data_IF_789363028571
#
_entry.id   IF_789363028571
#
_cell.length_a   1.000
_cell.length_b   1.000
_cell.length_c   1.000
_cell.angle_alpha   90.00
_cell.angle_beta   90.00
_cell.angle_gamma   90.00
#
_symmetry.space_group_name_H-M   'P 1'
#
loop_
_entity.id
_entity.type
_entity.pdbx_description
1 polymer ?
#
# COMPACT_ATOMS: atom_id res chain seq x y z
N UNK A 1 26.75 -10.22 -2.39
CA UNK A 1 27.05 -11.21 -3.39
C UNK A 1 27.41 -11.11 -4.67
N UNK A 2 26.75 -9.85 -5.41
CA UNK A 2 27.01 -9.90 -6.87
C UNK A 2 28.43 -8.98 -7.08
N UNK A 3 28.96 -8.69 -6.02
CA UNK A 3 30.04 -7.74 -6.41
C UNK A 3 31.24 -8.71 -6.59
N UNK A 4 31.28 -9.90 -5.89
CA UNK A 4 32.19 -11.29 -6.26
C UNK A 4 31.91 -11.73 -7.08
N UNK A 5 30.87 -12.21 -7.66
CA UNK A 5 30.71 -12.40 -8.95
C UNK A 5 31.49 -12.11 -10.32
N UNK A 6 31.01 -10.27 -10.22
CA UNK A 6 31.41 -9.45 -11.09
C UNK A 6 33.05 -9.50 -11.39
N UNK A 7 34.02 -9.66 -10.21
CA UNK A 7 35.22 -9.65 -9.64
C UNK A 7 35.92 -10.71 -10.00
N UNK A 8 35.42 -12.27 -10.17
CA UNK A 8 34.96 -13.25 -10.74
C UNK A 8 35.18 -13.64 -12.03
N UNK A 9 34.50 -12.73 -12.74
CA UNK A 9 34.65 -12.93 -14.59
C UNK A 9 35.33 -11.49 -15.08
N UNK A 10 35.78 -10.44 -13.89
CA UNK A 10 37.22 -9.57 -14.41
C UNK A 10 38.17 -10.36 -14.62
N UNK A 11 38.86 -11.29 -13.53
CA UNK A 11 39.80 -11.89 -13.48
C UNK A 11 39.84 -13.07 -14.49
N UNK A 12 38.22 -13.62 -14.60
CA UNK A 12 38.33 -14.90 -15.67
C UNK A 12 39.11 -14.32 -17.23
N UNK A 13 38.10 -13.30 -17.44
CA UNK A 13 38.32 -12.52 -18.67
C UNK A 13 39.83 -11.86 -18.65
N UNK A 14 40.94 -11.58 -17.67
CA UNK A 14 42.30 -11.07 -17.74
C UNK A 14 42.53 -12.19 -17.98
N UNK A 15 42.32 -13.23 -17.26
CA UNK A 15 43.50 -14.72 -17.23
C UNK A 15 43.16 -15.22 -19.06
N UNK A 16 42.36 -14.96 -19.42
CA UNK A 16 42.18 -15.41 -21.05
C UNK A 16 42.88 -14.43 -22.03
N UNK A 17 42.60 -13.27 -21.67
CA UNK A 17 43.39 -12.34 -22.39
C UNK A 17 45.26 -12.56 -22.87
N UNK A 18 45.55 -12.75 -21.04
CA UNK A 18 46.71 -13.03 -21.40
C UNK A 18 47.47 -13.88 -21.61
N UNK A 19 46.41 -15.01 -22.34
CA UNK A 19 46.93 -16.33 -22.87
C UNK A 19 47.64 -15.64 -24.46
N UNK A 20 47.17 -14.41 -24.89
CA UNK A 20 47.46 -14.18 -25.98
C UNK A 20 48.36 -12.93 -25.78
N UNK A 21 48.54 -11.92 -25.00
CA UNK A 21 49.27 -10.93 -24.40
C UNK A 21 49.68 -10.95 -23.07
N UNK A 22 50.88 -11.60 -22.49
CA UNK A 22 51.40 -11.89 -21.40
C UNK A 22 51.63 -10.96 -20.70
N UNK A 23 51.29 -9.42 -20.92
CA UNK A 23 51.58 -8.46 -20.01
C UNK A 23 50.57 -7.30 -20.22
N UNK A 24 49.13 -7.90 -20.87
CA UNK A 24 47.80 -6.95 -20.87
C UNK A 24 47.45 -6.72 -19.50
N UNK A 25 46.88 -5.76 -19.25
CA UNK A 25 46.52 -5.28 -17.90
C UNK A 25 45.08 -4.99 -18.40
N UNK A 26 43.91 -5.16 -17.90
CA UNK A 26 42.43 -4.95 -18.27
C UNK A 26 42.45 -3.96 -17.52
N UNK A 27 42.61 -3.12 -16.80
CA UNK A 27 42.70 -1.98 -15.87
C UNK A 27 43.20 -0.85 -17.27
N UNK A 28 44.02 -0.98 -17.21
CA UNK A 28 44.82 0.21 -18.53
C UNK A 28 44.10 0.55 -19.83
N UNK A 29 43.77 -0.97 -20.33
CA UNK A 29 42.95 -1.45 -21.60
C UNK A 29 41.38 -0.38 -21.39
N UNK A 30 40.57 -0.69 -20.32
CA UNK A 30 39.24 -0.33 -19.83
C UNK A 30 39.25 1.19 -19.43
N UNK A 31 40.68 1.86 -19.34
CA UNK A 31 40.34 3.39 -18.68
C UNK A 31 39.81 4.32 -20.09
N UNK A 32 40.00 4.09 -20.96
CA UNK A 32 39.19 5.49 -22.25
C UNK A 32 38.07 5.08 -22.45
N UNK A 33 37.67 3.57 -22.48
CA UNK A 33 35.65 3.32 -22.59
C UNK A 33 35.00 4.17 -20.87
N UNK A 34 35.75 3.90 -19.68
CA UNK A 34 35.33 4.03 -18.34
C UNK A 34 35.18 5.58 -19.18
N UNK A 35 36.30 6.64 -19.09
CA UNK A 35 36.77 7.52 -18.92
C UNK A 35 35.64 8.34 -19.91
N UNK A 36 35.20 7.95 -21.09
CA UNK A 36 34.71 8.38 -22.51
C UNK A 36 33.33 8.21 -21.59
N UNK A 37 32.43 7.06 -20.79
CA UNK A 37 31.28 6.73 -20.05
C UNK A 37 31.08 8.00 -19.44
N UNK A 38 32.16 7.85 -18.59
CA UNK A 38 31.83 9.22 -16.94
C UNK A 38 31.87 10.47 -17.64
N UNK A 39 32.72 10.71 -18.84
CA UNK A 39 32.63 12.45 -19.77
C UNK A 39 31.02 12.35 -20.34
N UNK A 40 30.15 11.13 -21.04
CA UNK A 40 29.10 11.56 -21.03
C UNK A 40 28.20 11.39 -20.06
N UNK A 41 28.13 10.35 -19.10
CA UNK A 41 26.88 10.12 -18.35
C UNK A 41 27.07 11.35 -16.96
N UNK A 42 28.30 11.20 -16.36
CA UNK A 42 28.98 12.05 -15.25
C UNK A 42 29.24 13.48 -15.29
N UNK A 43 29.46 13.78 -16.87
CA UNK A 43 30.05 14.82 -16.80
C UNK A 43 28.89 16.20 -16.89
N UNK A 44 29.37 17.00 -17.31
CA UNK A 44 28.60 18.73 -17.18
C UNK A 44 27.10 18.44 -17.76
N UNK A 45 27.39 17.73 -18.99
CA UNK A 45 25.84 17.14 -19.87
C UNK A 45 24.75 16.71 -19.06
N UNK A 46 25.32 15.49 -18.67
CA UNK A 46 24.29 14.44 -17.75
C UNK A 46 24.09 15.01 -16.59
N UNK A 47 24.81 16.32 -16.10
CA UNK A 47 24.30 16.63 -14.83
C UNK A 47 23.17 18.00 -15.18
N UNK A 48 23.23 18.23 -16.36
CA UNK A 48 22.12 19.38 -17.09
C UNK A 48 20.90 18.66 -17.34
N UNK A 49 20.82 17.76 -18.21
CA UNK A 49 19.74 16.26 -18.61
C UNK A 49 18.95 15.79 -17.47
N UNK A 50 19.75 15.43 -16.23
CA UNK A 50 19.32 14.57 -15.09
C UNK A 50 18.14 16.25 -14.23
N UNK A 51 19.24 17.44 -14.26
CA UNK A 51 18.34 18.44 -13.58
C UNK A 51 17.29 18.93 -14.52
N UNK A 52 17.17 18.69 -15.63
CA UNK A 52 15.95 19.02 -16.52
C UNK A 52 15.36 18.12 -16.30
N UNK A 53 15.33 16.55 -16.59
CA UNK A 53 14.45 15.92 -16.28
C UNK A 53 13.81 15.45 -14.94
N UNK A 54 14.46 15.59 -13.94
CA UNK A 54 14.54 15.83 -12.32
C UNK A 54 13.04 17.41 -11.87
N UNK A 55 12.96 18.56 -12.66
CA UNK A 55 12.20 19.60 -12.79
C UNK A 55 11.24 19.34 -14.07
N UNK A 56 11.21 18.38 -14.53
CA UNK A 56 10.13 17.99 -15.18
C UNK A 56 8.92 17.17 -14.42
N UNK A 57 9.95 15.98 -13.26
CA UNK A 57 9.10 15.60 -12.80
C UNK A 57 8.38 16.28 -11.59
N UNK A 58 9.44 16.50 -11.51
CA UNK A 58 8.64 17.91 -10.04
C UNK A 58 7.29 18.75 -10.58
N UNK A 59 7.54 19.18 -11.71
CA UNK A 59 6.52 19.72 -12.72
C UNK A 59 5.00 19.12 -12.77
N UNK A 60 5.51 17.82 -13.02
CA UNK A 60 3.90 16.66 -13.02
C UNK A 60 3.53 16.34 -11.97
N UNK A 61 4.38 16.07 -11.21
CA UNK A 61 3.72 15.92 -9.49
C UNK A 61 3.13 17.16 -9.01
N UNK A 62 3.17 18.58 -8.88
CA UNK A 62 2.75 19.75 -8.83
C UNK A 62 1.63 20.03 -9.57
N UNK A 63 1.77 19.60 -11.24
CA UNK A 63 0.26 19.66 -11.79
C UNK A 63 -0.96 18.71 -11.72
N UNK A 64 -0.31 17.81 -10.83
CA UNK A 64 -1.13 16.80 -10.46
C UNK A 64 -2.04 17.45 -8.80
N UNK A 65 -1.37 18.09 -8.08
CA UNK A 65 -1.47 18.25 -6.70
C UNK A 65 -3.40 18.71 -6.74
N UNK A 66 -3.68 19.77 -7.69
CA UNK A 66 -5.27 20.06 -7.85
C UNK A 66 -5.95 18.82 -8.04
N UNK A 67 -5.78 18.12 -8.69
CA UNK A 67 -6.62 16.55 -8.84
C UNK A 67 -6.36 15.65 -7.33
N UNK A 68 -5.27 16.09 -6.69
CA UNK A 68 -5.83 15.11 -5.60
C UNK A 68 -6.21 16.22 -3.94
N UNK A 69 -5.95 17.20 -4.14
CA UNK A 69 -6.70 18.13 -3.35
C UNK A 69 -8.38 17.89 -4.14
N UNK A 70 -8.79 18.03 -5.04
CA UNK A 70 -10.04 17.54 -5.32
C UNK A 70 -10.68 16.79 -5.37
N UNK A 71 -9.91 15.48 -5.33
CA UNK A 71 -10.40 14.15 -4.87
C UNK A 71 -10.77 14.06 -3.51
N UNK A 72 -9.98 14.52 -2.55
CA UNK A 72 -9.95 14.88 -1.14
C UNK A 72 -11.10 15.74 -0.66
N UNK A 73 -11.03 16.50 -1.00
CA UNK A 73 -12.40 17.28 -0.83
C UNK A 73 -13.68 16.45 -1.01
N UNK A 74 -13.63 15.58 -2.26
CA UNK A 74 -15.08 15.04 -2.32
C UNK A 74 -14.92 13.89 -1.35
N UNK A 75 -14.33 13.06 -1.08
CA UNK A 75 -14.30 12.12 -0.08
C UNK A 75 -14.61 12.75 1.25
N UNK A 76 -14.26 13.73 1.60
CA UNK A 76 -14.14 14.65 2.61
C UNK A 76 -15.46 15.25 3.17
N UNK A 77 -16.15 15.40 2.05
CA UNK A 77 -17.87 16.07 1.82
C UNK A 77 -18.72 14.54 1.83
N UNK A 78 -18.56 13.45 1.24
CA UNK A 78 -19.43 12.53 0.94
C UNK A 78 -18.99 11.94 2.65
N UNK A 79 -17.83 11.70 3.46
CA UNK A 79 -18.00 11.46 4.95
C UNK A 79 -18.53 12.26 5.85
N UNK A 80 -18.67 13.59 5.42
CA UNK A 80 -19.77 14.57 6.48
C UNK A 80 -21.09 13.90 6.04
N UNK A 81 -21.52 14.39 4.67
CA UNK A 81 -22.88 13.05 4.48
C UNK A 81 -23.32 12.09 5.30
N UNK A 82 -22.48 11.48 5.11
CA UNK A 82 -22.52 9.77 5.86
C UNK A 82 -22.51 9.96 7.44
N UNK A 83 -22.04 11.40 8.22
CA UNK A 83 -22.42 11.10 9.43
C UNK A 83 -23.17 12.20 9.66
N UNK A 84 -23.60 12.96 8.99
CA UNK A 84 -24.98 13.63 8.89
C UNK A 84 -25.98 12.79 9.24
N UNK A 85 -26.43 11.77 7.87
CA UNK A 85 -27.95 11.45 7.60
C UNK A 85 -27.49 10.17 8.26
N UNK A 86 -25.92 9.37 8.43
CA UNK A 86 -26.37 8.20 9.14
C UNK A 86 -25.55 7.44 8.14
N UNK A 87 -24.92 6.24 8.85
CA UNK A 87 -24.34 5.33 7.41
C UNK A 87 -25.85 4.23 7.29
N UNK A 88 -26.23 4.62 5.71
CA UNK A 88 -26.45 3.63 5.07
C UNK A 88 -25.97 2.14 4.90
N UNK A 89 -26.46 1.67 5.69
CA UNK A 89 -25.87 0.11 5.55
C UNK A 89 -26.16 -0.97 4.60
N UNK A 90 -25.28 -1.45 3.79
CA UNK A 90 -25.94 -1.89 2.40
C UNK A 90 -27.02 -2.95 3.38
N UNK A 91 -27.97 -3.08 2.52
CA UNK A 91 -29.27 -4.29 2.61
C UNK A 91 -28.68 -5.66 3.23
N UNK A 92 -27.44 -6.09 2.60
CA UNK A 92 -27.11 -6.91 3.21
C UNK A 92 -26.57 -7.46 4.32
N UNK A 93 -26.20 -6.42 4.82
CA UNK A 93 -25.77 -6.01 6.07
C UNK A 93 -26.95 -6.07 7.03
N UNK A 94 -27.79 -5.24 6.72
CA UNK A 94 -29.31 -4.93 7.61
C UNK A 94 -29.93 -6.50 7.37
N UNK A 95 -30.32 -7.55 6.76
CA UNK A 95 -30.60 -8.55 6.58
C UNK A 95 -29.83 -9.25 7.26
N UNK A 96 -28.25 -9.75 7.21
CA UNK A 96 -27.37 -10.67 8.58
C UNK A 96 -27.74 -9.88 9.77
N UNK A 97 -27.96 -8.76 10.49
CA UNK A 97 -28.13 -8.61 11.46
C UNK A 97 -29.58 -8.63 11.72
N UNK A 98 -30.48 -8.21 11.16
CA UNK A 98 -31.61 -9.07 11.26
C UNK A 98 -32.04 -10.28 11.37
N UNK A 99 -31.39 -11.28 10.88
CA UNK A 99 -31.64 -13.09 11.09
C UNK A 99 -30.51 -13.01 12.42
N UNK A 100 -29.37 -12.54 12.64
CA UNK A 100 -28.85 -12.65 13.65
C UNK A 100 -29.94 -11.99 15.12
N UNK A 101 -30.32 -11.31 15.21
CA UNK A 101 -31.60 -10.69 15.98
C UNK A 101 -32.13 -11.51 16.57
N UNK A 102 -33.07 -12.11 15.37
CA UNK A 102 -34.51 -13.29 15.15
C UNK A 102 -34.34 -13.88 16.65
N UNK A 103 -33.20 -14.56 16.26
CA UNK A 103 -32.83 -15.88 17.27
C UNK A 103 -32.59 -15.09 18.56
N UNK A 104 -32.40 -14.24 19.12
CA UNK A 104 -32.38 -13.80 19.93
C UNK A 104 -34.15 -13.53 20.69
N UNK A 105 -34.71 -12.66 20.40
CA UNK A 105 -36.20 -12.10 20.59
C UNK A 105 -36.83 -12.92 20.64
N UNK A 106 -36.77 -14.44 20.46
CA UNK A 106 -37.64 -15.36 20.74
C UNK A 106 -37.22 -15.74 22.15
N UNK A 107 -36.34 -16.30 22.61
CA UNK A 107 -36.06 -16.35 24.01
C UNK A 107 -36.15 -15.38 24.99
N UNK A 108 -36.00 -14.20 24.45
CA UNK A 108 -36.56 -13.01 25.54
C UNK A 108 -38.13 -12.95 25.63
N UNK A 109 -38.87 -12.95 24.66
CA UNK A 109 -40.02 -13.12 24.99
C UNK A 109 -40.74 -14.32 25.74
N UNK A 110 -39.94 -15.92 25.70
CA UNK A 110 -40.62 -16.69 26.80
C UNK A 110 -39.62 -16.21 27.73
N UNK A 111 -38.54 -16.02 27.87
CA UNK A 111 -37.88 -15.31 29.50
C UNK A 111 -38.88 -14.45 29.75
N UNK A 112 -39.50 -13.58 29.51
CA UNK A 112 -40.38 -12.65 30.15
C UNK A 112 -41.59 -13.11 30.28
N UNK A 113 -42.35 -14.27 29.38
CA UNK A 113 -43.45 -14.80 30.17
C UNK A 113 -43.43 -15.77 30.95
N UNK A 114 -42.46 -16.52 31.35
CA UNK A 114 -41.80 -17.53 32.37
C UNK A 114 -41.86 -16.14 33.76
N UNK A 115 -41.37 -15.08 33.60
CA UNK A 115 -41.21 -14.14 34.78
C UNK A 115 -42.54 -13.94 35.24
N UNK A 116 -43.59 -13.09 34.13
CA UNK A 116 -45.14 -13.30 34.11
C UNK A 116 -45.76 -14.12 35.05
N UNK A 117 -45.33 -15.47 34.13
CA UNK A 117 -45.97 -16.53 35.36
C UNK A 117 -45.21 -17.12 36.44
N UNK A 118 -44.76 -16.76 36.63
CA UNK A 118 -44.10 -16.90 37.56
C UNK A 118 -44.46 -15.93 39.23
N UNK A 119 -44.63 -14.34 38.59
CA UNK A 119 -45.45 -13.71 39.19
C UNK A 119 -46.76 -13.47 39.58
N UNK A 120 -47.77 -14.17 38.78
CA UNK A 120 -48.96 -14.72 38.70
C UNK A 120 -49.18 -15.67 39.76
N UNK A 121 -48.16 -17.26 40.00
CA UNK A 121 -48.48 -17.83 40.64
C UNK A 121 -48.14 -17.65 41.73
N UNK A 122 -47.31 -16.84 42.21
CA UNK A 122 -47.00 -16.11 44.00
C UNK A 122 -47.93 -15.14 43.83
N UNK A 123 -48.60 -14.34 43.26
CA UNK A 123 -49.74 -13.39 43.73
C UNK A 123 -51.10 -14.32 44.16
N UNK A 124 -51.03 -15.42 43.54
CA UNK A 124 -52.30 -16.77 43.89
C UNK A 124 -51.62 -17.00 45.13
N UNK A 125 -50.44 -17.44 45.05
CA UNK A 125 -50.21 -18.48 46.89
C UNK A 125 -50.45 -17.54 48.06
N UNK A 126 -50.12 -16.35 47.54
CA UNK A 126 -50.80 -15.33 48.99
C UNK A 126 -51.66 -14.75 49.08
N UNK A 127 -52.81 -15.44 48.09
CA UNK A 127 -54.08 -14.87 48.16
C UNK A 127 -55.20 -16.31 48.86
N UNK A 128 -54.49 -17.46 48.81
CA UNK A 128 -55.64 -18.75 49.60
C UNK A 128 -54.56 -18.36 50.95
#
# INVERSE_FOLDING_TARGET
PELIMLQKTMVVVEGVARGFDPKLDIWTTADPVVREWIARNLGPLGKIEGAVNGAGDLGKVLAGLPAIAARSVAVLNQFDAMTRDGLVLAPETVEAIGKAEARRNRWQTIALWVIALTFLGILWSIRQ
#
